data_IF_280185044213
#
_entry.id   IF_280185044213
#
_cell.length_a   1.000
_cell.length_b   1.000
_cell.length_c   1.000
_cell.angle_alpha   90.00
_cell.angle_beta   90.00
_cell.angle_gamma   90.00
#
_symmetry.space_group_name_H-M   'P 1'
#
loop_
_entity.id
_entity.type
_entity.pdbx_description
1 polymer ?
#
# COMPACT_ATOMS: atom_id res chain seq x y z
N UNK A 1 -11.36 36.64 -2.56
CA UNK A 1 -10.50 35.30 -2.88
C UNK A 1 -9.49 36.06 -2.86
N UNK A 2 -8.54 36.20 -1.83
CA UNK A 2 -7.26 36.45 -1.20
C UNK A 2 -6.26 35.27 -2.37
N UNK A 3 -5.91 35.64 -3.71
CA UNK A 3 -4.82 34.69 -3.99
C UNK A 3 -3.27 34.61 -3.52
N UNK A 4 -3.05 34.20 -2.65
CA UNK A 4 -1.99 34.19 -2.22
C UNK A 4 -0.91 33.66 -3.07
N UNK A 5 -0.03 34.42 -3.42
CA UNK A 5 0.97 34.02 -4.57
C UNK A 5 2.20 33.93 -3.58
N UNK A 6 2.18 32.35 -3.32
CA UNK A 6 3.25 32.25 -2.74
C UNK A 6 4.48 31.71 -3.53
N UNK A 7 5.74 31.75 -3.01
CA UNK A 7 7.16 31.96 -3.94
C UNK A 7 7.13 30.45 -4.23
N UNK A 8 6.74 29.19 -4.82
CA UNK A 8 7.15 28.41 -4.99
C UNK A 8 8.18 28.34 -5.93
N UNK A 9 9.32 27.42 -5.43
CA UNK A 9 10.25 27.28 -6.05
C UNK A 9 10.13 25.83 -6.71
N UNK A 10 10.08 25.79 -8.18
CA UNK A 10 10.18 24.61 -8.57
C UNK A 10 11.69 23.87 -9.20
N UNK A 11 11.92 22.43 -8.66
CA UNK A 11 13.13 21.60 -9.25
C UNK A 11 12.74 20.69 -9.54
N UNK A 12 12.73 20.35 -10.90
CA UNK A 12 12.85 19.12 -11.38
C UNK A 12 13.50 17.80 -11.71
N UNK A 13 13.79 17.06 -10.92
CA UNK A 13 14.82 15.88 -10.80
C UNK A 13 13.93 14.84 -11.96
N UNK A 14 15.29 14.24 -12.16
CA UNK A 14 14.60 12.98 -13.37
C UNK A 14 15.26 11.86 -12.46
N UNK A 15 14.94 10.64 -12.36
CA UNK A 15 15.48 9.30 -12.35
C UNK A 15 14.43 8.31 -12.28
N UNK A 16 14.85 6.99 -11.92
CA UNK A 16 14.21 5.81 -11.71
C UNK A 16 13.71 5.77 -10.44
N UNK A 17 12.55 5.57 -9.91
CA UNK A 17 11.94 5.61 -8.82
C UNK A 17 12.55 4.84 -7.84
N UNK A 18 12.93 3.64 -8.32
CA UNK A 18 14.04 2.37 -7.72
C UNK A 18 15.13 2.88 -6.97
N UNK A 19 16.01 4.27 -7.79
CA UNK A 19 17.12 4.54 -7.54
C UNK A 19 16.93 6.19 -6.73
N UNK A 20 15.94 6.93 -7.12
CA UNK A 20 15.72 8.44 -5.99
C UNK A 20 16.09 8.28 -4.60
N UNK A 21 17.20 9.01 -4.45
CA UNK A 21 17.70 9.12 -3.16
C UNK A 21 17.10 10.95 -3.21
N UNK A 22 16.10 10.84 -2.05
CA UNK A 22 16.01 12.59 -1.67
C UNK A 22 16.77 13.40 -1.01
N UNK A 23 17.38 12.68 -0.16
CA UNK A 23 18.89 13.80 0.12
C UNK A 23 19.34 13.91 -0.67
N UNK A 24 20.05 13.03 -1.67
CA UNK A 24 21.11 13.50 -2.35
C UNK A 24 20.08 14.30 -3.84
N UNK A 25 19.35 14.74 -3.41
CA UNK A 25 18.10 15.67 -4.53
C UNK A 25 18.51 17.22 -3.34
N UNK A 26 17.71 17.05 -2.53
CA UNK A 26 17.73 18.13 -1.74
C UNK A 26 19.27 19.21 -1.40
N UNK A 27 20.34 17.80 -1.55
CA UNK A 27 21.88 18.75 -1.60
C UNK A 27 22.23 19.68 -2.63
N UNK A 28 22.10 18.93 -3.84
CA UNK A 28 22.34 18.94 -5.05
C UNK A 28 21.34 20.04 -5.91
N UNK A 29 20.45 19.98 -5.36
CA UNK A 29 19.51 20.61 -6.73
C UNK A 29 18.72 21.99 -6.32
N UNK A 30 18.71 21.47 -4.58
CA UNK A 30 18.20 22.84 -3.83
C UNK A 30 18.81 23.86 -3.46
N UNK A 31 18.63 24.89 -3.13
CA UNK A 31 19.40 26.17 -2.60
C UNK A 31 19.95 25.61 -0.99
N UNK A 32 21.41 26.25 -0.82
CA UNK A 32 22.02 25.77 0.44
C UNK A 32 20.78 26.94 1.62
N UNK A 33 20.40 27.39 1.36
CA UNK A 33 19.14 28.11 2.38
C UNK A 33 18.04 26.97 3.11
N UNK A 34 18.23 26.33 2.03
CA UNK A 34 16.79 24.73 1.91
C UNK A 34 17.76 23.76 2.72
N UNK A 35 18.79 23.97 3.17
CA UNK A 35 19.18 22.51 4.04
C UNK A 35 18.97 22.61 5.20
N UNK A 36 18.55 21.43 5.48
CA UNK A 36 18.39 21.32 7.43
C UNK A 36 16.90 21.34 7.33
N UNK A 37 15.64 21.93 6.28
CA UNK A 37 14.32 22.27 6.53
C UNK A 37 13.83 20.57 6.37
N UNK A 38 12.37 20.82 6.94
CA UNK A 38 11.53 20.07 7.07
C UNK A 38 11.22 19.44 5.68
N UNK A 39 11.14 18.51 5.28
CA UNK A 39 10.88 17.78 4.13
C UNK A 39 9.15 16.58 4.34
N UNK A 40 8.04 17.69 3.36
CA UNK A 40 7.57 16.54 3.37
C UNK A 40 7.24 15.39 1.82
N UNK A 41 6.92 14.49 1.99
CA UNK A 41 7.62 13.36 0.76
C UNK A 41 5.72 12.81 0.33
N UNK A 42 5.77 13.69 -0.71
CA UNK A 42 3.70 13.66 -1.57
C UNK A 42 4.33 12.74 -3.10
N UNK A 43 3.27 11.86 -3.14
CA UNK A 43 3.25 10.81 -4.88
C UNK A 43 1.70 10.82 -4.68
N UNK A 44 1.60 10.91 -6.30
CA UNK A 44 0.25 10.88 -6.63
C UNK A 44 0.28 10.07 -7.77
N UNK A 45 -0.74 8.99 -8.31
CA UNK A 45 -0.51 7.84 -9.41
C UNK A 45 0.38 7.10 -9.19
N UNK A 46 0.87 6.53 -7.81
CA UNK A 46 2.09 5.35 -7.89
C UNK A 46 1.66 4.36 -7.54
N UNK A 47 1.63 3.33 -9.18
CA UNK A 47 1.50 2.29 -9.05
C UNK A 47 2.21 1.10 -8.66
N UNK A 48 2.14 0.31 -8.00
CA UNK A 48 2.32 -0.86 -7.24
C UNK A 48 3.84 -0.57 -6.94
N UNK A 49 5.02 -1.17 -7.23
CA UNK A 49 5.79 -1.41 -6.95
C UNK A 49 6.79 0.34 -6.55
N UNK A 50 6.24 1.29 -7.78
CA UNK A 50 6.61 2.52 -7.30
C UNK A 50 6.22 3.21 -6.00
N UNK A 51 5.10 3.21 -5.72
CA UNK A 51 4.96 2.78 -4.28
C UNK A 51 5.72 2.61 -3.04
N UNK A 52 5.95 1.38 -3.11
CA UNK A 52 6.94 0.94 -2.27
C UNK A 52 8.75 1.76 -2.36
N UNK A 53 9.09 1.74 -3.95
CA UNK A 53 10.05 2.53 -3.97
C UNK A 53 9.68 4.02 -3.10
N UNK A 54 8.85 5.18 -3.82
CA UNK A 54 8.77 6.00 -2.63
C UNK A 54 9.19 5.97 -1.26
N UNK A 55 8.23 5.21 -0.27
CA UNK A 55 8.75 4.75 0.68
C UNK A 55 9.89 4.75 1.50
N UNK A 56 10.51 3.51 0.77
CA UNK A 56 11.97 3.60 0.96
C UNK A 56 12.91 5.06 0.76
N UNK A 57 12.74 4.73 -0.71
CA UNK A 57 13.36 6.81 -0.40
C UNK A 57 12.84 7.75 0.60
N UNK A 58 11.54 7.80 0.59
CA UNK A 58 11.14 8.52 2.32
C UNK A 58 11.68 7.80 3.77
N UNK A 59 11.83 6.48 4.10
CA UNK A 59 12.92 5.96 5.22
C UNK A 59 14.52 6.38 5.08
N UNK A 60 14.98 6.43 3.88
CA UNK A 60 16.42 6.56 3.95
C UNK A 60 16.21 8.22 4.21
N UNK A 61 15.73 8.85 3.72
CA UNK A 61 15.69 10.89 4.46
C UNK A 61 15.63 10.86 5.80
N UNK A 62 14.54 9.83 6.38
CA UNK A 62 14.02 9.85 7.81
C UNK A 62 15.48 8.81 8.91
N UNK A 63 16.45 8.02 8.31
CA UNK A 63 17.63 7.81 9.07
C UNK A 63 18.22 8.70 8.63
N UNK A 64 18.45 9.84 7.93
CA UNK A 64 19.61 10.32 8.00
C UNK A 64 19.85 11.64 8.56
N UNK A 65 18.59 11.50 10.23
CA UNK A 65 18.37 12.63 11.13
C UNK A 65 19.31 11.99 11.92
N UNK A 66 20.38 12.30 11.78
CA UNK A 66 21.65 12.60 13.08
C UNK A 66 21.12 12.65 14.55
N UNK A 67 21.44 12.32 15.54
CA UNK A 67 21.46 12.73 16.73
C UNK A 67 22.40 14.09 16.69
N UNK A 68 21.45 14.99 17.34
CA UNK A 68 21.52 16.71 17.72
C UNK A 68 23.36 17.49 18.29
N UNK A 69 24.03 16.02 18.35
CA UNK A 69 25.06 16.45 18.52
C UNK A 69 26.37 17.23 17.66
N UNK A 70 26.45 16.80 16.41
CA UNK A 70 27.36 17.40 15.68
C UNK A 70 26.64 17.88 14.78
N UNK A 71 27.79 19.64 14.81
CA UNK A 71 27.07 20.56 13.24
C UNK A 71 27.71 19.92 12.16
N UNK A 72 26.50 19.91 11.86
CA UNK A 72 27.15 18.98 10.23
C UNK A 72 25.78 19.72 9.50
N UNK A 73 25.79 20.15 8.67
CA UNK A 73 24.73 20.37 7.23
C UNK A 73 23.94 19.08 7.33
N UNK A 74 22.65 19.77 7.72
CA UNK A 74 21.53 18.37 7.67
C UNK A 74 20.94 18.65 6.25
N UNK A 75 20.42 17.08 5.71
CA UNK A 75 20.25 17.00 4.43
C UNK A 75 18.85 17.10 4.72
N UNK A 76 17.98 17.38 5.18
CA UNK A 76 16.52 17.61 5.58
C UNK A 76 15.98 16.64 6.39
N UNK A 77 15.17 16.75 7.23
CA UNK A 77 14.24 16.22 8.13
C UNK A 77 12.70 16.04 7.79
N UNK A 78 12.58 14.86 7.68
CA UNK A 78 11.52 14.07 7.01
C UNK A 78 10.58 14.22 8.30
N UNK A 79 9.39 14.91 7.79
CA UNK A 79 7.87 15.60 8.41
C UNK A 79 6.64 15.30 8.28
N UNK A 80 6.81 14.37 6.98
CA UNK A 80 5.54 13.53 6.31
C UNK A 80 5.83 12.74 4.93
N UNK A 81 5.02 11.72 4.75
CA UNK A 81 4.31 11.22 3.79
C UNK A 81 3.26 11.24 3.91
N UNK A 82 2.72 11.40 2.60
CA UNK A 82 1.68 11.13 1.66
C UNK A 82 1.26 10.71 -0.15
N UNK A 83 1.09 9.37 0.28
CA UNK A 83 1.00 9.00 -0.86
C UNK A 83 -0.22 8.19 -1.61
N UNK A 84 -0.75 8.80 -3.02
CA UNK A 84 -2.03 7.77 -3.21
C UNK A 84 -1.52 6.84 -4.27
N UNK A 85 -1.65 5.54 -3.48
CA UNK A 85 -1.66 4.49 -4.34
C UNK A 85 -2.73 4.47 -5.73
N UNK A 86 -1.76 4.43 -6.79
CA UNK A 86 -3.59 3.94 -8.13
C UNK A 86 -4.06 2.44 -8.40
N UNK A 87 -2.83 1.68 -8.19
CA UNK A 87 -3.18 0.03 -8.71
C UNK A 87 -2.10 -0.75 -7.68
N UNK A 88 -2.29 -1.56 -7.30
CA UNK A 88 -1.48 -3.12 -6.48
C UNK A 88 -1.21 -3.73 -7.69
N UNK A 89 -1.58 -4.10 -8.92
CA UNK A 89 -1.67 -5.38 -9.62
C UNK A 89 0.29 -5.23 -10.42
N UNK A 90 0.96 -4.23 -10.08
CA UNK A 90 2.43 -3.82 -10.37
C UNK A 90 3.34 -3.86 -9.30
N UNK A 91 2.85 -4.25 -8.03
CA UNK A 91 3.53 -4.69 -6.87
C UNK A 91 4.37 -5.77 -7.20
N UNK A 92 5.40 -6.19 -7.06
CA UNK A 92 6.15 -7.24 -6.84
C UNK A 92 6.46 -7.72 -5.86
N UNK A 93 6.60 -8.61 -5.34
CA UNK A 93 6.56 -9.56 -4.05
C UNK A 93 7.88 -9.14 -3.48
N UNK A 94 9.47 -9.60 -3.72
CA UNK A 94 10.22 -9.46 -3.73
C UNK A 94 10.93 -7.85 -3.26
N UNK A 95 9.92 -6.54 -3.33
CA UNK A 95 10.12 -5.13 -3.60
C UNK A 95 9.33 -4.57 -2.70
N UNK A 96 7.95 -5.36 -2.27
CA UNK A 96 7.02 -5.20 -1.50
C UNK A 96 7.01 -4.51 -0.17
N UNK A 97 7.10 -3.24 0.67
CA UNK A 97 7.86 -3.32 1.76
C UNK A 97 7.17 -3.76 2.72
N UNK A 98 5.87 -4.38 2.66
CA UNK A 98 4.89 -4.96 3.57
C UNK A 98 4.82 -6.60 3.46
N UNK A 99 6.31 -7.18 2.89
CA UNK A 99 6.25 -8.87 3.30
C UNK A 99 6.22 -9.24 4.37
N UNK A 100 7.04 -8.64 5.38
CA UNK A 100 6.95 -9.12 6.64
C UNK A 100 5.48 -9.36 7.47
N UNK A 101 4.62 -7.96 7.06
CA UNK A 101 3.38 -8.22 7.73
C UNK A 101 2.54 -9.61 6.87
N UNK A 102 2.66 -9.29 5.86
CA UNK A 102 2.09 -10.55 5.09
C UNK A 102 2.86 -11.77 5.53
N UNK A 103 3.61 -12.30 6.25
CA UNK A 103 3.97 -13.58 6.27
C UNK A 103 4.06 -13.76 7.48
N UNK A 104 3.55 -12.68 8.56
CA UNK A 104 3.11 -13.21 9.71
C UNK A 104 1.82 -13.07 10.11
N UNK A 105 0.65 -12.41 9.27
CA UNK A 105 -1.10 -12.36 9.19
C UNK A 105 -1.44 -13.10 8.21
N UNK A 106 -0.80 -13.26 7.14
CA UNK A 106 -1.77 -14.18 5.70
C UNK A 106 -0.61 -15.09 5.27
N UNK A 107 0.23 -15.63 5.12
CA UNK A 107 1.32 -16.56 4.57
C UNK A 107 2.33 -17.07 6.23
N UNK A 108 1.10 -17.60 7.85
CA UNK A 108 1.57 -17.84 8.40
C UNK A 108 2.73 -18.91 8.47
N UNK A 109 3.73 -19.63 8.98
CA UNK A 109 4.11 -20.27 8.71
C UNK A 109 4.03 -21.91 9.11
N UNK A 110 3.13 -22.11 9.57
CA UNK A 110 1.98 -23.20 9.38
C UNK A 110 1.23 -23.52 8.62
N UNK A 111 1.14 -23.07 7.71
CA UNK A 111 0.61 -23.00 6.23
C UNK A 111 1.35 -22.85 5.12
N UNK A 112 2.47 -22.44 5.59
CA UNK A 112 3.55 -21.35 4.41
C UNK A 112 4.52 -22.69 4.72
N UNK A 113 5.67 -23.12 3.88
CA UNK A 113 6.63 -23.75 4.32
C UNK A 113 7.87 -23.38 3.34
N UNK A 114 7.56 -22.63 2.09
CA UNK A 114 8.35 -21.95 1.13
C UNK A 114 7.95 -20.73 0.54
N UNK A 115 9.64 -19.75 0.04
CA UNK A 115 9.23 -18.53 -0.50
C UNK A 115 8.21 -18.33 -2.04
N UNK A 116 8.46 -19.80 -2.25
CA UNK A 116 7.70 -19.82 -4.31
C UNK A 116 6.31 -19.76 -3.90
N UNK A 117 5.55 -20.43 -2.53
CA UNK A 117 4.41 -20.41 -2.07
C UNK A 117 4.14 -19.17 -1.68
N UNK A 118 4.89 -18.29 -1.12
CA UNK A 118 4.35 -16.90 -0.54
C UNK A 118 4.59 -16.14 -2.05
N UNK A 119 5.43 -16.26 -3.01
CA UNK A 119 5.08 -15.09 -3.99
C UNK A 119 4.25 -15.86 -4.63
N UNK A 120 3.82 -16.82 -4.93
CA UNK A 120 2.60 -17.43 -5.49
C UNK A 120 1.12 -16.76 -5.48
N UNK A 121 0.93 -16.98 -4.19
CA UNK A 121 -0.24 -16.40 -3.23
C UNK A 121 0.11 -14.81 -3.27
N UNK A 122 1.07 -13.90 -2.84
CA UNK A 122 1.25 -12.70 -3.44
C UNK A 122 0.46 -12.34 -4.79
N UNK A 123 0.83 -12.78 -5.58
CA UNK A 123 0.77 -12.79 -7.05
C UNK A 123 -1.06 -13.16 -7.25
N UNK A 124 -1.36 -14.06 -6.57
CA UNK A 124 -2.88 -14.06 -6.39
C UNK A 124 -3.45 -12.55 -5.45
N UNK A 125 -3.17 -12.21 -4.85
CA UNK A 125 -3.52 -11.14 -4.02
C UNK A 125 -3.73 -9.99 -4.85
N UNK A 126 -2.38 -9.65 -5.45
CA UNK A 126 -2.03 -9.08 -6.44
C UNK A 126 -3.04 -8.49 -7.47
N UNK A 127 -3.38 -9.85 -8.19
CA UNK A 127 -4.48 -10.07 -9.36
C UNK A 127 -5.82 -9.63 -8.94
N UNK A 128 -6.22 -10.02 -7.69
CA UNK A 128 -7.58 -9.91 -7.58
C UNK A 128 -7.62 -8.65 -7.11
N UNK A 129 -6.47 -7.92 -6.45
CA UNK A 129 -7.13 -6.25 -6.04
C UNK A 129 -6.95 -5.84 -7.40
N UNK A 130 -6.78 -6.20 -8.38
CA UNK A 130 -7.11 -5.39 -9.63
C UNK A 130 -8.93 -5.54 -10.93
N UNK A 131 -8.37 -7.24 -10.79
CA UNK A 131 -9.69 -7.57 -11.44
C UNK A 131 -11.21 -7.25 -10.72
N UNK A 132 -11.00 -7.53 -9.71
CA UNK A 132 -12.15 -8.06 -9.09
C UNK A 132 -12.62 -6.60 -8.54
N UNK A 133 -12.41 -5.50 -8.71
CA UNK A 133 -13.12 -4.47 -8.77
C UNK A 133 -13.28 -3.14 -9.55
N UNK A 134 -12.60 -4.39 -11.00
CA UNK A 134 -12.72 -3.25 -12.04
C UNK A 134 -14.72 -4.04 -12.58
N UNK A 135 -15.05 -2.29 -12.73
CA UNK A 135 -16.33 -2.47 -12.89
C UNK A 135 -17.42 -3.63 -14.09
N UNK A 136 -16.89 -4.68 -14.56
CA UNK A 136 -17.36 -4.90 -15.62
C UNK A 136 -18.19 -6.31 -15.19
N UNK A 137 -19.51 -5.24 -15.52
CA UNK A 137 -20.67 -6.02 -15.72
C UNK A 137 -21.70 -5.68 -15.32
N UNK A 138 -22.89 -4.80 -15.42
CA UNK A 138 -24.09 -4.48 -15.90
C UNK A 138 -25.22 -4.88 -14.10
N UNK A 139 -25.72 -3.70 -13.83
CA UNK A 139 -26.97 -3.65 -13.49
C UNK A 139 -26.80 -2.05 -12.67
N UNK A 140 -27.33 -1.11 -13.01
CA UNK A 140 -27.61 0.19 -12.39
C UNK A 140 -28.95 -0.15 -11.22
N UNK A 141 -28.63 -0.74 -10.18
CA UNK A 141 -29.51 -1.26 -9.21
C UNK A 141 -28.39 -0.81 -7.29
N UNK A 142 -28.85 0.14 -6.88
CA UNK A 142 -28.70 0.54 -4.99
C UNK A 142 -27.35 0.23 -4.90
N UNK A 143 -26.43 1.49 -4.81
CA UNK A 143 -25.21 1.11 -4.02
C UNK A 143 -24.89 0.18 -2.93
N UNK A 144 -24.30 -1.06 -2.51
CA UNK A 144 -24.06 -1.46 -1.23
C UNK A 144 -23.29 -0.76 -0.59
N UNK A 145 -23.60 -0.14 0.67
CA UNK A 145 -22.48 0.44 1.64
C UNK A 145 -21.26 -0.43 1.97
N UNK A 146 -20.04 0.29 1.53
CA UNK A 146 -18.92 -0.61 1.89
C UNK A 146 -18.88 -1.15 3.70
N UNK A 147 -18.21 -2.18 3.51
CA UNK A 147 -18.11 -2.62 5.04
C UNK A 147 -16.75 -1.64 5.69
N UNK A 148 -17.33 -1.38 6.93
CA UNK A 148 -16.38 -1.09 7.84
C UNK A 148 -15.68 -1.54 8.00
N UNK A 149 -13.95 -0.51 8.31
CA UNK A 149 -13.11 -2.11 8.63
C UNK A 149 -13.17 -2.58 9.89
N UNK A 150 -12.57 -4.03 9.61
CA UNK A 150 -12.67 -4.61 11.17
C UNK A 150 -11.26 -4.30 11.88
N UNK A 151 -12.08 -3.66 12.84
CA UNK A 151 -11.74 -3.46 14.05
C UNK A 151 -11.14 -4.84 14.67
N UNK A 152 -9.80 -5.25 14.49
CA UNK A 152 -9.95 -6.62 15.20
C UNK A 152 -9.60 -6.27 16.64
N UNK A 153 -10.35 -6.64 17.33
CA UNK A 153 -10.38 -6.72 18.91
C UNK A 153 -9.16 -7.15 19.29
N UNK A 154 -8.58 -6.66 20.35
CA UNK A 154 -7.99 -7.56 21.18
C UNK A 154 -8.33 -7.79 22.38
N UNK A 155 -8.99 -9.11 22.33
CA UNK A 155 -9.67 -9.77 23.49
C UNK A 155 -10.48 -11.04 22.88
N UNK A 156 -9.95 -12.33 23.81
CA UNK A 156 -9.79 -13.88 23.62
C UNK A 156 -11.33 -13.71 23.26
N UNK A 157 -11.51 -14.49 21.93
CA UNK A 157 -12.48 -15.63 21.43
C UNK A 157 -13.04 -16.21 22.43
N UNK A 158 -14.36 -15.95 22.54
CA UNK A 158 -14.94 -16.87 23.66
C UNK A 158 -16.16 -17.57 22.03
N UNK A 159 -16.49 -18.35 21.65
CA UNK A 159 -16.68 -19.17 20.43
C UNK A 159 -18.57 -18.73 20.16
N UNK A 160 -18.75 -18.25 18.79
CA UNK A 160 -20.32 -18.66 18.73
C UNK A 160 -19.93 -18.44 16.94
N UNK A 161 -19.47 -19.06 16.14
CA UNK A 161 -19.65 -18.90 14.36
C UNK A 161 -21.00 -19.55 13.90
N UNK A 162 -21.54 -18.84 13.16
CA UNK A 162 -22.55 -18.88 12.48
C UNK A 162 -22.39 -19.09 11.14
N UNK A 163 -22.13 -20.27 10.91
CA UNK A 163 -21.99 -20.99 9.11
C UNK A 163 -22.26 -20.20 8.13
N UNK A 164 -21.70 -19.32 7.11
CA UNK A 164 -22.48 -19.37 6.32
C UNK A 164 -21.55 -20.15 5.28
N UNK A 165 -21.79 -21.25 5.70
CA UNK A 165 -20.65 -22.32 4.53
C UNK A 165 -20.29 -22.06 2.90
N UNK A 166 -19.17 -21.39 2.60
CA UNK A 166 -18.76 -21.31 1.28
C UNK A 166 -18.32 -22.95 1.04
N UNK A 167 -19.46 -23.41 0.23
CA UNK A 167 -19.24 -24.65 -0.53
C UNK A 167 -18.14 -24.43 -2.06
N UNK A 168 -16.53 -23.82 -1.72
CA UNK A 168 -15.74 -23.90 -2.25
C UNK A 168 -15.16 -25.07 -2.26
N UNK A 169 -15.55 -25.85 -3.27
CA UNK A 169 -14.82 -27.33 -3.37
C UNK A 169 -13.00 -26.60 -4.25
N UNK A 170 -12.32 -26.07 -4.02
CA UNK A 170 -10.94 -25.89 -4.84
C UNK A 170 -10.18 -27.22 -4.66
N UNK A 171 -10.18 -27.72 -5.80
CA UNK A 171 -9.69 -29.22 -6.25
C UNK A 171 -8.60 -28.21 -6.70
N UNK A 172 -7.37 -29.11 -5.67
CA UNK A 172 -6.11 -28.47 -5.70
C UNK A 172 -5.80 -27.53 -7.01
N UNK A 173 -5.54 -26.58 -7.21
CA UNK A 173 -5.08 -25.85 -8.82
C UNK A 173 -3.53 -25.75 -9.17
N UNK A 174 -3.73 -26.70 -10.17
CA UNK A 174 -2.29 -26.27 -11.05
C UNK A 174 -1.12 -25.29 -10.94
N UNK A 175 -2.41 -24.29 -11.25
CA UNK A 175 -1.49 -22.66 -11.56
C UNK A 175 -2.32 -21.57 -10.46
N UNK A 176 -1.50 -20.52 -10.15
CA UNK A 176 -2.08 -19.63 -10.02
C UNK A 176 -3.51 -18.94 -11.06
N UNK A 177 -3.05 -19.08 -12.33
CA UNK A 177 -4.13 -19.32 -13.59
C UNK A 177 -5.28 -20.05 -12.86
N UNK A 178 -5.27 -20.93 -12.59
CA UNK A 178 -6.66 -21.70 -12.55
C UNK A 178 -7.15 -21.61 -11.06
N UNK A 179 -6.26 -21.21 -10.11
CA UNK A 179 -7.03 -20.46 -8.93
C UNK A 179 -7.81 -19.55 -9.06
N UNK A 180 -7.43 -18.67 -10.31
CA UNK A 180 -7.89 -17.02 -10.22
C UNK A 180 -9.21 -17.43 -11.05
N UNK A 181 -9.18 -18.26 -12.10
CA UNK A 181 -10.08 -18.38 -13.07
C UNK A 181 -11.34 -19.55 -12.65
N UNK A 182 -11.21 -20.37 -11.04
CA UNK A 182 -12.14 -20.85 -10.26
C UNK A 182 -12.81 -19.74 -9.31
N UNK A 183 -11.68 -19.15 -8.77
CA UNK A 183 -12.49 -17.63 -7.70
C UNK A 183 -13.30 -16.89 -8.95
N UNK A 184 -12.95 -16.41 -10.07
CA UNK A 184 -13.58 -15.49 -11.11
C UNK A 184 -14.83 -16.28 -11.61
N UNK A 185 -15.03 -17.66 -11.58
CA UNK A 185 -16.21 -18.41 -11.78
C UNK A 185 -17.31 -18.19 -10.78
N UNK A 186 -16.68 -18.82 -9.53
CA UNK A 186 -18.06 -19.12 -8.32
C UNK A 186 -17.87 -18.04 -7.38
N UNK A 187 -17.45 -17.04 -7.53
CA UNK A 187 -17.87 -16.06 -7.03
C UNK A 187 -18.83 -15.07 -7.65
N UNK A 188 -20.10 -14.54 -6.75
CA UNK A 188 -21.32 -13.54 -7.29
C UNK A 188 -20.24 -12.16 -7.68
N UNK A 189 -20.63 -11.27 -8.48
CA UNK A 189 -19.68 -9.80 -8.76
C UNK A 189 -19.68 -9.16 -7.51
N UNK A 190 -20.88 -9.10 -7.00
CA UNK A 190 -20.87 -8.31 -5.54
C UNK A 190 -19.53 -9.13 -4.56
N UNK A 191 -19.45 -10.29 -4.24
CA UNK A 191 -18.32 -10.54 -3.20
C UNK A 191 -17.35 -10.60 -4.06
N UNK A 192 -17.17 -10.56 -5.63
CA UNK A 192 -15.72 -10.30 -6.63
C UNK A 192 -15.50 -8.69 -5.50
N UNK A 193 -16.30 -7.97 -5.80
CA UNK A 193 -15.91 -6.49 -5.51
C UNK A 193 -15.30 -6.02 -3.89
N UNK A 194 -16.15 -7.01 -2.68
CA UNK A 194 -15.72 -7.31 -1.50
C UNK A 194 -14.70 -7.60 -1.27
N UNK A 195 -14.03 -8.73 -1.87
CA UNK A 195 -12.70 -9.51 -2.36
C UNK A 195 -11.51 -8.67 -2.27
N UNK A 196 -11.71 -7.98 -3.75
CA UNK A 196 -10.71 -7.12 -3.99
C UNK A 196 -10.56 -6.06 -3.54
N UNK A 197 -12.03 -5.09 -2.86
CA UNK A 197 -11.47 -4.56 -1.72
C UNK A 197 -10.85 -4.74 -0.75
N UNK A 198 -11.21 -5.92 0.12
CA UNK A 198 -10.23 -6.51 1.36
C UNK A 198 -8.78 -6.47 0.98
N UNK A 199 -8.71 -7.10 -0.42
CA UNK A 199 -7.33 -7.26 -0.52
C UNK A 199 -6.10 -5.80 -0.60
N UNK A 200 -7.30 -4.99 -1.48
CA UNK A 200 -6.55 -3.55 -1.30
C UNK A 200 -6.31 -3.15 -0.01
N UNK A 201 -7.34 -3.65 1.05
CA UNK A 201 -6.80 -3.18 2.53
C UNK A 201 -5.44 -3.68 2.71
N UNK A 202 -5.69 -5.02 2.81
CA UNK A 202 -4.11 -6.13 3.56
C UNK A 202 -3.85 -5.18 2.77
N UNK A 203 -2.60 -5.07 1.51
CA UNK A 203 -2.02 -4.71 1.00
C UNK A 203 -1.54 -3.14 1.93
N UNK A 204 -2.47 -2.29 1.50
CA UNK A 204 -2.34 -0.82 2.23
C UNK A 204 -2.00 -1.20 4.19
N UNK A 205 -3.01 -1.68 4.47
CA UNK A 205 -2.48 -1.94 6.08
C UNK A 205 -1.10 -2.63 6.01
N UNK A 206 -0.47 -3.13 5.27
CA UNK A 206 0.77 -3.83 4.96
C UNK A 206 2.05 -3.19 4.85
N UNK A 207 1.24 -1.76 4.01
CA UNK A 207 2.63 -0.64 3.94
C UNK A 207 2.58 0.05 5.31
N UNK A 208 1.33 0.44 5.67
CA UNK A 208 0.90 1.25 6.82
C UNK A 208 2.09 0.84 8.12
N UNK A 209 1.79 -0.54 8.24
CA UNK A 209 2.70 -1.09 9.10
C UNK A 209 4.24 -0.94 8.87
N UNK A 210 4.84 -1.16 7.84
CA UNK A 210 5.73 -0.73 7.89
C UNK A 210 6.19 0.35 8.09
N UNK A 211 5.65 1.70 7.15
CA UNK A 211 5.73 2.56 7.83
C UNK A 211 5.93 3.09 9.18
N UNK A 212 4.93 2.83 9.84
CA UNK A 212 5.04 2.79 11.59
C UNK A 212 6.41 2.55 11.87
N UNK A 213 6.75 1.25 11.79
CA UNK A 213 7.86 0.26 12.10
C UNK A 213 9.40 1.02 11.51
N UNK A 214 9.23 1.52 10.43
CA UNK A 214 10.63 2.06 9.82
C UNK A 214 10.75 4.06 9.42
N UNK A 215 9.87 4.52 9.84
CA UNK A 215 10.03 5.68 9.72
C UNK A 215 10.28 6.49 11.27
N UNK A 216 10.07 5.68 12.24
CA UNK A 216 10.42 6.14 13.18
C UNK A 216 10.19 7.44 14.16
N UNK A 217 10.24 7.71 15.45
CA UNK A 217 10.30 8.78 15.93
C UNK A 217 8.38 8.65 16.43
N UNK A 218 7.72 7.60 16.46
CA UNK A 218 6.67 7.78 16.70
C UNK A 218 5.44 8.11 15.59
N UNK A 219 6.22 7.86 14.27
CA UNK A 219 5.53 8.03 12.92
C UNK A 219 4.21 7.58 13.04
N UNK A 220 3.08 7.86 13.28
CA UNK A 220 1.62 7.46 12.90
C UNK A 220 1.04 7.47 11.43
N UNK A 221 0.74 6.54 10.72
CA UNK A 221 0.53 6.60 9.90
C UNK A 221 -0.86 5.51 9.73
N UNK A 222 -1.64 6.46 8.86
CA UNK A 222 -2.76 6.16 8.59
C UNK A 222 -3.41 5.98 6.92
N UNK A 223 -4.23 4.35 6.59
CA UNK A 223 -4.76 4.02 5.25
C UNK A 223 -6.15 5.01 5.52
N UNK A 224 -6.20 6.20 4.29
CA UNK A 224 -7.42 6.79 4.14
C UNK A 224 -8.19 6.57 3.02
N UNK A 225 -9.42 6.71 2.56
CA UNK A 225 -9.68 6.19 1.55
C UNK A 225 -10.35 7.87 0.69
N UNK A 226 -9.80 8.18 -0.62
CA UNK A 226 -9.39 9.82 -0.69
C UNK A 226 -10.37 9.90 -1.92
N UNK A 227 -10.74 9.06 -2.89
CA UNK A 227 -11.98 9.17 -3.94
C UNK A 227 -12.95 8.74 -3.17
N UNK A 228 -14.08 9.30 -3.67
CA UNK A 228 -15.77 9.49 -3.66
C UNK A 228 -15.77 7.63 -3.73
N UNK A 229 -16.84 7.21 -3.09
CA UNK A 229 -17.73 5.95 -3.22
C UNK A 229 -17.86 5.72 -4.52
N UNK A 230 -18.83 7.32 -5.17
CA UNK A 230 -19.40 6.84 -6.56
C UNK A 230 -18.30 6.64 -7.87
N UNK A 231 -17.16 6.83 -7.81
CA UNK A 231 -15.74 6.65 -8.62
C UNK A 231 -15.02 5.35 -8.38
N UNK A 232 -15.04 4.83 -9.51
CA UNK A 232 -14.30 3.50 -9.82
C UNK A 232 -12.83 3.49 -9.05
N UNK A 233 -12.62 2.08 -7.99
CA UNK A 233 -11.11 2.28 -8.03
C UNK A 233 -10.01 2.15 -8.85
N UNK A 234 -10.47 1.54 -10.20
CA UNK A 234 -9.77 1.86 -10.96
C UNK A 234 -10.12 2.97 -12.15
N UNK A 235 -9.06 3.58 -12.46
CA UNK A 235 -9.83 4.15 -13.87
C UNK A 235 -10.07 3.72 -15.33
#
# INVERSE_FOLDING_TARGET
>A
GKQETENISLVRARGDAADVDIGFVLKTQLPPSTQGERVAVCGKHLCGVATDHALVAASRLAETEAPKSVVGVGVGRLSGVAIATCCHHACSYDEFVGVGYLREKIFPPTHMNSVARECGLFECLKRISSWAVDGSSGQHGGAPQPPTPPILPAKRVAEEEAEAECNLRVTAPSTIADVLREVSRELAPARRLELGTMIKWVLDEARRRWCEATLGNGAHANVVKYVSSEVSPEN
#
